data_IF_636198237475
#
_entry.id   IF_636198237475
#
_cell.length_a   1.000
_cell.length_b   1.000
_cell.length_c   1.000
_cell.angle_alpha   90.00
_cell.angle_beta   90.00
_cell.angle_gamma   90.00
#
_symmetry.space_group_name_H-M   'P 1'
#
loop_
_entity.id
_entity.type
_entity.pdbx_description
1 polymer ?
#
# COMPACT_ATOMS: atom_id res chain seq x y z
N UNK A 1 -6.88 -19.72 -4.49
CA UNK A 1 -7.15 -18.73 -4.04
C UNK A 1 -8.44 -17.99 -4.32
N UNK A 2 -9.17 -18.30 -4.39
CA UNK A 2 -11.09 -17.52 -3.62
C UNK A 2 -10.75 -17.20 -2.53
N UNK A 3 -10.33 -17.71 -1.21
CA UNK A 3 -9.91 -17.43 0.33
C UNK A 3 -9.41 -16.21 0.36
N UNK A 4 -8.26 -15.77 -0.28
CA UNK A 4 -7.77 -14.55 -0.11
C UNK A 4 -8.83 -13.30 -1.17
N UNK A 5 -9.34 -13.23 -1.55
CA UNK A 5 -10.35 -12.88 -1.98
C UNK A 5 -11.66 -12.44 -1.42
N UNK A 6 -11.80 -13.27 -0.92
CA UNK A 6 -12.80 -12.92 0.22
C UNK A 6 -12.24 -12.12 1.50
N UNK A 7 -10.99 -12.29 1.67
CA UNK A 7 -10.71 -11.19 2.64
C UNK A 7 -9.37 -10.72 2.93
N UNK A 8 -9.49 -9.94 1.43
CA UNK A 8 -9.01 -8.62 1.05
C UNK A 8 -9.78 -7.41 1.89
N UNK A 9 -10.81 -7.16 2.15
CA UNK A 9 -11.41 -6.52 2.49
C UNK A 9 -11.53 -5.88 3.92
N UNK A 10 -11.56 -7.33 4.84
CA UNK A 10 -11.17 -7.36 6.14
C UNK A 10 -9.70 -7.13 6.37
N UNK A 11 -8.71 -7.87 5.86
CA UNK A 11 -7.62 -7.14 5.61
C UNK A 11 -7.41 -5.82 5.54
N UNK A 12 -8.03 -5.02 4.69
CA UNK A 12 -8.24 -3.44 4.40
C UNK A 12 -8.51 -3.13 5.48
N UNK A 13 -9.51 -3.85 6.22
CA UNK A 13 -10.03 -2.58 7.32
C UNK A 13 -8.97 -2.69 8.16
N UNK A 14 -8.19 -4.34 8.63
CA UNK A 14 -7.03 -4.02 9.73
C UNK A 14 -5.82 -3.12 9.49
N UNK A 15 -6.29 -1.99 8.60
CA UNK A 15 -5.05 -1.41 8.24
C UNK A 15 -4.99 0.24 8.99
N UNK A 16 -6.21 -0.23 9.08
CA UNK A 16 -6.65 1.64 10.22
C UNK A 16 -7.25 0.74 11.86
N UNK A 17 -6.63 -0.59 12.16
CA UNK A 17 -6.66 -1.05 13.46
C UNK A 17 -5.87 0.11 14.43
N UNK A 18 -6.74 0.40 15.71
CA UNK A 18 -5.30 0.78 16.77
C UNK A 18 -4.24 0.54 17.11
N UNK A 19 -4.28 -0.81 16.93
CA UNK A 19 -3.08 -1.38 16.97
C UNK A 19 -2.04 -1.52 15.92
N UNK A 20 -0.52 -0.75 16.12
CA UNK A 20 0.35 -0.73 15.35
C UNK A 20 0.57 -2.20 14.52
N UNK A 21 0.94 -3.18 15.72
CA UNK A 21 1.50 -4.52 15.44
C UNK A 21 0.44 -5.08 14.34
N UNK A 22 -0.75 -4.59 14.40
CA UNK A 22 -2.26 -5.98 14.23
C UNK A 22 -1.88 -5.11 12.23
N UNK A 23 -1.49 -3.22 12.18
CA UNK A 23 -1.52 -2.72 10.82
C UNK A 23 -0.41 -2.76 10.25
N UNK A 24 1.00 -3.65 11.48
CA UNK A 24 2.15 -3.53 10.11
C UNK A 24 1.88 -5.47 9.55
N UNK A 25 1.17 -6.47 10.32
CA UNK A 25 1.10 -7.84 10.07
C UNK A 25 0.23 -7.80 8.78
N UNK A 26 -0.96 -6.73 8.94
CA UNK A 26 -1.80 -6.35 8.13
C UNK A 26 -0.99 -6.02 6.38
N UNK A 27 0.21 -4.76 6.87
CA UNK A 27 0.87 -4.67 5.52
C UNK A 27 1.66 -5.90 4.66
N UNK A 28 1.96 -6.69 5.54
CA UNK A 28 2.99 -7.73 4.93
C UNK A 28 2.08 -9.11 4.53
N UNK A 29 0.63 -9.37 5.06
CA UNK A 29 -0.02 -10.46 4.83
C UNK A 29 -0.02 -9.88 3.41
N UNK A 30 -0.74 -8.23 3.00
CA UNK A 30 -1.08 -8.03 2.16
C UNK A 30 -0.29 -7.77 0.69
N UNK A 31 1.20 -7.60 1.03
CA UNK A 31 2.86 -7.51 0.34
C UNK A 31 2.77 -8.81 0.05
N UNK A 32 2.52 -10.15 0.90
CA UNK A 32 2.66 -11.85 0.26
C UNK A 32 1.56 -12.02 -1.00
N UNK A 33 0.44 -11.66 -0.40
CA UNK A 33 -0.78 -11.55 -1.05
C UNK A 33 -0.94 -11.10 -2.18
N UNK A 34 -0.93 -10.45 -2.57
CA UNK A 34 -0.36 -9.36 -4.17
C UNK A 34 0.73 -9.97 -4.78
N UNK A 35 1.81 -10.16 -3.98
CA UNK A 35 2.74 -10.70 -4.74
C UNK A 35 2.43 -12.10 -5.46
N UNK A 36 1.73 -13.24 -5.08
CA UNK A 36 1.17 -14.09 -5.18
C UNK A 36 -0.23 -14.44 -6.51
N UNK A 37 -0.78 -13.15 -6.73
CA UNK A 37 -1.59 -13.16 -7.42
C UNK A 37 -1.28 -12.98 -8.64
N UNK A 38 -2.48 -13.56 -9.99
CA UNK A 38 -2.46 -13.27 -11.71
C UNK A 38 -2.40 -11.68 -11.13
N UNK A 39 -1.69 -11.29 -12.14
CA UNK A 39 -1.13 -9.65 -12.80
C UNK A 39 -2.58 -8.76 -12.84
N UNK A 40 -3.35 -9.17 -13.45
CA UNK A 40 -4.64 -8.30 -13.68
C UNK A 40 -5.60 -7.88 -12.52
N UNK A 41 -5.50 -9.25 -11.28
CA UNK A 41 -6.14 -9.36 -10.39
C UNK A 41 -5.19 -8.46 -9.01
N UNK A 42 -4.14 -8.53 -9.15
CA UNK A 42 -2.99 -7.66 -8.22
C UNK A 42 -2.91 -5.98 -8.60
N UNK A 43 -3.58 -6.14 -9.91
CA UNK A 43 -3.54 -5.22 -10.44
C UNK A 43 -4.86 -4.07 -10.10
N UNK A 44 -6.00 -4.87 -10.26
CA UNK A 44 -7.57 -4.25 -9.33
C UNK A 44 -7.46 -3.77 -7.81
N UNK A 45 -6.32 -4.59 -7.33
CA UNK A 45 -6.04 -4.79 -5.71
C UNK A 45 -5.38 -3.20 -5.39
N UNK A 46 -4.19 -3.44 -5.91
CA UNK A 46 -3.41 -2.02 -6.67
C UNK A 46 -4.28 -0.58 -6.29
N UNK A 47 -4.93 -0.57 -7.24
CA UNK A 47 -6.03 0.75 -7.94
C UNK A 47 -7.02 0.76 -6.37
N UNK A 48 -7.40 -0.05 -5.82
CA UNK A 48 -8.14 -0.04 -4.40
C UNK A 48 -7.59 0.16 -3.24
N UNK A 49 -6.38 0.00 -3.17
CA UNK A 49 -5.43 0.06 -1.54
C UNK A 49 -4.83 1.56 -1.76
N UNK A 50 -3.90 1.71 -3.00
CA UNK A 50 -3.30 2.89 -3.70
C UNK A 50 -3.66 4.40 -2.29
N UNK A 51 -4.90 4.69 -2.27
CA UNK A 51 -5.19 5.95 -1.50
C UNK A 51 -5.79 5.72 -0.25
N UNK A 52 -5.84 4.09 -0.07
CA UNK A 52 -6.11 3.65 1.58
C UNK A 52 -4.84 3.55 1.93
N UNK A 53 -3.46 3.56 1.69
CA UNK A 53 -2.13 4.16 2.36
C UNK A 53 -2.12 5.13 2.76
N UNK A 54 -2.85 6.40 2.21
CA UNK A 54 -1.91 7.63 2.67
C UNK A 54 -2.12 8.00 4.60
N UNK A 55 -2.59 7.57 5.22
CA UNK A 55 -2.55 7.76 6.38
C UNK A 55 -1.83 6.96 6.70
N UNK A 56 -1.30 5.52 6.35
CA UNK A 56 0.33 4.77 6.87
C UNK A 56 1.26 5.81 6.68
N UNK A 57 1.24 6.46 5.58
CA UNK A 57 2.55 7.78 4.75
C UNK A 57 3.05 8.38 6.41
N UNK A 58 2.28 9.05 6.94
CA UNK A 58 2.05 10.01 7.91
C UNK A 58 2.46 9.35 9.37
N UNK A 59 2.44 8.29 9.94
CA UNK A 59 1.81 7.73 11.18
C UNK A 59 3.54 7.65 11.94
N UNK A 60 2.86 7.91 12.79
CA UNK A 60 4.02 8.50 14.54
C UNK A 60 5.27 7.42 13.81
N UNK A 61 4.96 6.44 13.57
CA UNK A 61 5.89 4.81 13.62
C UNK A 61 6.52 4.79 12.34
N UNK A 62 7.74 4.88 12.40
CA UNK A 62 8.99 4.89 10.98
C UNK A 62 8.64 3.55 10.57
N UNK A 63 8.66 2.51 11.74
CA UNK A 63 8.90 1.30 10.33
C UNK A 63 7.43 1.03 10.20
N UNK A 64 6.11 1.79 10.02
CA UNK A 64 4.85 1.69 9.65
C UNK A 64 4.84 2.11 8.22
N UNK A 65 5.32 3.49 8.87
CA UNK A 65 5.55 4.36 7.24
C UNK A 65 6.35 3.70 6.02
N UNK A 66 7.47 3.31 6.46
CA UNK A 66 8.80 2.71 5.53
C UNK A 66 7.38 1.04 5.01
N UNK A 67 6.39 0.42 5.83
CA UNK A 67 6.36 -0.78 5.28
C UNK A 67 5.14 -0.04 3.97
N UNK A 68 4.54 0.34 4.34
CA UNK A 68 3.55 1.27 3.82
C UNK A 68 4.17 1.74 2.01
N UNK A 69 5.07 2.51 2.42
CA UNK A 69 5.62 3.42 0.99
C UNK A 69 6.32 2.16 0.27
N UNK A 70 6.80 0.89 1.12
CA UNK A 70 7.36 -0.21 0.08
C UNK A 70 6.23 -0.95 -0.49
N UNK A 71 5.06 -0.91 0.15
CA UNK A 71 4.36 -1.86 -0.50
C UNK A 71 3.13 -0.43 -1.36
N UNK A 72 3.14 0.25 -1.24
CA UNK A 72 2.82 1.18 -2.19
C UNK A 72 4.10 1.24 -3.82
N UNK A 73 4.99 0.95 -3.40
CA UNK A 73 6.07 0.77 -4.53
C UNK A 73 6.15 -0.49 -5.45
N UNK A 74 5.56 -1.30 -4.33
CA UNK A 74 5.09 -3.14 -5.48
C UNK A 74 3.67 -2.66 -5.76
N UNK A 75 2.84 -2.07 -5.28
CA UNK A 75 1.30 -2.04 -6.23
C UNK A 75 1.86 -0.85 -6.96
N UNK A 76 2.67 -0.17 -7.52
CA UNK A 76 2.84 0.48 -8.33
C UNK A 76 2.87 -0.25 -9.80
N UNK A 77 4.00 -1.17 -9.53
CA UNK A 77 4.74 -2.50 -10.21
C UNK A 77 3.77 -3.04 -10.43
N UNK A 78 2.85 -3.46 -9.77
CA UNK A 78 1.91 -4.65 -10.33
C UNK A 78 0.78 -4.14 -11.29
N UNK A 79 0.75 -2.78 -11.36
CA UNK A 79 -0.19 -1.97 -12.43
C UNK A 79 0.01 -2.47 -13.61
N UNK A 80 -1.52 -3.08 -14.20
CA UNK A 80 -1.50 -3.58 -15.98
C UNK A 80 -1.78 -2.09 -16.94
N UNK A 81 -1.53 -2.17 -17.91
CA UNK A 81 -1.42 -1.08 -18.69
C UNK A 81 -2.95 -0.62 -19.21
N UNK A 82 -4.14 -1.36 -19.05
CA UNK A 82 -5.38 -0.80 -19.12
C UNK A 82 -5.40 -0.26 -17.74
N UNK A 83 -4.86 -0.31 -16.50
CA UNK A 83 -5.05 0.47 -14.89
C UNK A 83 -4.66 1.67 -15.31
N UNK A 84 -3.21 1.93 -15.62
CA UNK A 84 -2.71 3.10 -15.73
C UNK A 84 -3.37 4.29 -15.76
N UNK A 85 -3.93 4.51 -16.63
CA UNK A 85 -5.06 5.66 -16.66
C UNK A 85 -6.12 6.22 -15.23
N UNK A 86 -6.44 4.93 -14.87
CA UNK A 86 -7.10 5.07 -13.45
C UNK A 86 -6.13 5.31 -12.07
N UNK A 87 -4.79 4.73 -12.52
CA UNK A 87 -4.20 5.34 -11.03
C UNK A 87 -3.32 6.15 -11.29
N UNK A 88 -2.89 7.15 -12.26
CA UNK A 88 -2.78 8.16 -12.36
C UNK A 88 -3.37 9.32 -11.66
N UNK A 89 -4.88 9.20 -11.70
CA UNK A 89 -5.76 9.67 -10.93
C UNK A 89 -5.52 10.06 -9.31
N UNK A 90 -5.19 8.82 -8.90
CA UNK A 90 -4.95 8.15 -7.21
C UNK A 90 -3.71 8.50 -7.28
N UNK A 91 -2.68 8.42 -7.89
CA UNK A 91 -1.29 8.40 -7.88
C UNK A 91 -0.57 9.64 -7.17
N UNK A 92 -1.76 11.12 -7.72
CA UNK A 92 -1.12 12.41 -7.43
C UNK A 92 -1.46 12.61 -6.38
N UNK A 93 -2.53 11.94 -5.86
CA UNK A 93 -2.67 12.62 -4.22
C UNK A 93 -1.87 12.20 -2.73
N UNK A 94 -0.90 10.83 -4.09
CA UNK A 94 0.36 10.02 -2.64
C UNK A 94 1.42 11.00 -2.91
N UNK A 95 1.66 11.31 -4.14
CA UNK A 95 2.77 11.76 -4.39
C UNK A 95 3.13 12.69 -3.73
N UNK A 96 2.18 13.79 -3.27
CA UNK A 96 2.34 15.37 -2.59
C UNK A 96 3.17 14.69 -0.96
N UNK A 97 2.55 13.28 -0.52
CA UNK A 97 2.86 13.11 1.07
C UNK A 97 4.61 12.78 0.43
N UNK A 98 4.30 11.85 -0.06
CA UNK A 98 5.73 10.65 -0.49
C UNK A 98 7.13 11.95 -0.66
N UNK A 99 6.48 13.23 -1.41
CA UNK A 99 7.93 14.27 -1.70
C UNK A 99 7.98 14.76 -0.75
N UNK A 100 6.98 14.97 0.37
CA UNK A 100 7.76 15.70 1.68
C UNK A 100 8.34 14.52 2.60
N UNK A 101 8.28 13.52 2.61
CA UNK A 101 8.70 12.37 2.83
C UNK A 101 10.64 12.40 2.40
N UNK A 102 10.73 12.83 1.40
CA UNK A 102 12.32 12.42 1.18
C UNK A 102 13.31 13.70 2.17
N UNK A 103 12.53 14.07 2.95
CA UNK A 103 12.95 14.92 4.01
C UNK A 103 12.67 14.60 5.48
N UNK A 104 12.57 13.20 5.69
CA UNK A 104 11.96 12.55 6.97
C UNK A 104 13.49 12.05 7.56
N UNK A 105 13.34 12.27 8.76
CA UNK A 105 15.19 11.95 9.93
C UNK A 105 15.03 10.25 9.78
N UNK A 106 13.88 9.76 9.32
CA UNK A 106 14.37 8.23 9.38
C UNK A 106 14.20 7.86 7.79
N UNK A 107 16.32 7.78 7.69
CA UNK A 107 16.73 7.53 6.59
C UNK A 107 15.74 6.59 5.43
N UNK A 108 15.34 5.15 6.36
CA UNK A 108 14.74 4.11 5.45
C UNK A 108 13.39 4.54 4.56
N UNK A 109 13.19 5.91 4.95
CA UNK A 109 11.40 6.26 4.47
C UNK A 109 12.13 7.71 3.47
N UNK A 110 13.22 8.26 4.08
CA UNK A 110 13.38 9.23 3.15
C UNK A 110 14.54 8.42 1.42
N UNK A 111 14.57 7.63 1.72
CA UNK A 111 15.22 6.92 0.09
C UNK A 111 14.28 6.53 -0.78
#
# INVERSE_FOLDING_TARGET
ARIIQVLLPDVVETLQDANKDIRMKALLVFRNVVGHMKRKKASCIALQLSEKLLPLFDDECSELRELAIHLFKDLMKAVVCCHKKRMKNKVWRVLVPLFFHMSDQTQSVAK
#
